data_IF_469824538442
#
_entry.id   IF_469824538442
#
_cell.length_a   1.000
_cell.length_b   1.000
_cell.length_c   1.000
_cell.angle_alpha   90.00
_cell.angle_beta   90.00
_cell.angle_gamma   90.00
#
_symmetry.space_group_name_H-M   'P 1'
#
loop_
_entity.id
_entity.type
_entity.pdbx_description
1 polymer ?
#
# COMPACT_ATOMS: atom_id res chain seq x y z
N UNK A 1 26.17 -27.60 47.15
CA UNK A 1 26.67 -26.79 45.66
C UNK A 1 26.88 -25.64 45.56
N UNK A 2 28.46 -25.56 44.35
CA UNK A 2 29.43 -24.50 44.76
C UNK A 2 28.68 -23.19 44.22
N UNK A 3 28.34 -22.50 45.23
CA UNK A 3 28.02 -20.87 45.19
C UNK A 3 28.71 -20.26 43.63
N UNK A 4 30.20 -20.62 43.47
CA UNK A 4 31.10 -20.20 42.17
C UNK A 4 30.91 -20.36 41.33
N UNK A 5 30.16 -21.31 41.32
CA UNK A 5 29.57 -21.64 39.30
C UNK A 5 28.47 -21.33 38.71
N UNK A 6 27.27 -20.91 40.02
CA UNK A 6 26.34 -20.32 39.78
C UNK A 6 26.18 -18.50 38.89
N UNK A 7 27.99 -18.18 39.66
CA UNK A 7 28.62 -16.70 39.12
C UNK A 7 28.84 -16.65 37.93
N UNK A 8 29.53 -17.84 37.57
CA UNK A 8 30.20 -17.77 35.58
C UNK A 8 29.34 -17.87 35.16
N UNK A 9 28.10 -19.12 35.67
CA UNK A 9 26.55 -19.19 34.64
C UNK A 9 26.25 -17.91 34.52
N UNK A 10 25.84 -17.11 35.97
CA UNK A 10 25.12 -15.43 35.19
C UNK A 10 25.78 -14.80 34.63
N UNK A 11 27.13 -14.04 34.93
CA UNK A 11 28.25 -13.98 33.89
C UNK A 11 28.30 -14.09 32.17
N UNK A 12 28.17 -15.94 32.39
CA UNK A 12 28.31 -16.03 30.83
C UNK A 12 26.68 -15.31 30.14
N UNK A 13 25.65 -15.91 31.02
CA UNK A 13 24.33 -15.07 30.41
C UNK A 13 24.22 -13.54 29.91
N UNK A 14 24.82 -13.05 31.21
CA UNK A 14 24.72 -11.52 30.58
C UNK A 14 25.75 -11.28 29.61
N UNK A 15 26.92 -11.37 29.37
CA UNK A 15 27.59 -11.21 27.83
C UNK A 15 26.80 -11.65 26.89
N UNK A 16 26.15 -12.63 26.57
CA UNK A 16 25.05 -13.27 25.42
C UNK A 16 24.41 -12.22 25.66
N UNK A 17 23.91 -11.67 26.51
CA UNK A 17 22.36 -10.45 26.14
C UNK A 17 22.92 -9.06 25.87
N UNK A 18 24.65 -8.90 26.01
CA UNK A 18 25.19 -7.72 25.96
C UNK A 18 25.51 -7.94 23.99
N UNK A 19 25.99 -8.78 23.68
CA UNK A 19 26.05 -9.00 22.56
C UNK A 19 24.71 -9.13 21.49
N UNK A 20 23.81 -9.86 22.13
CA UNK A 20 22.66 -9.62 21.10
C UNK A 20 21.87 -8.28 21.33
N UNK A 21 21.91 -7.06 21.90
CA UNK A 21 21.75 -5.99 21.89
C UNK A 21 22.53 -5.42 21.17
N UNK A 22 24.03 -5.64 20.98
CA UNK A 22 24.90 -5.07 20.42
C UNK A 22 24.78 -5.52 18.80
N UNK A 23 24.37 -6.67 18.19
CA UNK A 23 24.06 -7.31 16.62
C UNK A 23 22.51 -6.42 16.24
N UNK A 24 21.73 -6.25 17.68
CA UNK A 24 20.50 -5.72 17.04
C UNK A 24 20.72 -4.14 16.87
N UNK A 25 21.35 -3.53 17.54
CA UNK A 25 22.09 -1.50 17.29
C UNK A 25 22.79 -1.49 15.86
N UNK A 26 23.71 -2.70 15.60
CA UNK A 26 24.49 -2.57 14.06
C UNK A 26 23.59 -2.62 13.18
N UNK A 27 22.54 -3.85 13.36
CA UNK A 27 21.82 -3.65 12.16
C UNK A 27 20.95 -2.11 11.84
N UNK A 28 20.49 -1.67 12.80
CA UNK A 28 19.53 -0.48 12.92
C UNK A 28 20.16 0.64 12.18
N UNK A 29 21.57 0.79 12.58
CA UNK A 29 22.49 1.64 12.05
C UNK A 29 22.54 1.58 10.66
N UNK A 30 23.12 0.22 10.21
CA UNK A 30 23.02 -0.09 8.96
C UNK A 30 21.59 0.23 7.49
N UNK A 31 20.68 -0.23 8.40
CA UNK A 31 19.52 -0.05 7.64
C UNK A 31 19.50 1.65 7.31
N UNK A 32 19.57 2.64 8.12
CA UNK A 32 19.34 4.13 8.14
C UNK A 32 20.37 4.73 6.85
N UNK A 33 21.46 4.38 6.84
CA UNK A 33 22.45 4.60 5.57
C UNK A 33 21.89 4.51 3.93
N UNK A 34 21.19 2.90 3.84
CA UNK A 34 20.50 2.71 2.90
C UNK A 34 19.25 3.60 2.71
N UNK A 35 18.57 4.33 3.19
CA UNK A 35 17.34 4.99 2.90
C UNK A 35 17.71 6.42 2.56
N UNK A 36 18.94 7.15 3.25
CA UNK A 36 19.23 7.80 2.35
C UNK A 36 19.93 9.00 1.55
N UNK A 37 20.89 7.07 1.01
CA UNK A 37 21.55 7.20 -0.51
C UNK A 37 19.79 7.23 -1.62
N UNK A 38 18.95 7.07 -1.38
CA UNK A 38 17.43 7.43 -1.85
C UNK A 38 16.90 8.96 -1.87
N UNK A 39 17.60 9.56 -1.10
CA UNK A 39 16.88 11.34 -1.01
C UNK A 39 17.87 12.09 -1.90
N UNK A 40 19.69 11.45 -1.96
CA UNK A 40 20.78 12.11 -2.99
C UNK A 40 20.44 12.05 -3.91
N UNK A 41 19.72 11.04 -4.97
CA UNK A 41 19.64 11.12 -6.42
C UNK A 41 18.72 12.22 -6.89
N UNK A 42 18.89 13.28 -5.74
CA UNK A 42 18.07 14.84 -6.66
C UNK A 42 19.04 14.94 -7.19
N UNK A 43 20.00 15.42 -7.87
CA UNK A 43 20.85 15.81 -9.03
C UNK A 43 20.95 14.66 -10.51
N UNK A 44 20.19 13.65 -10.09
CA UNK A 44 20.08 12.33 -10.96
C UNK A 44 18.45 12.93 -11.66
N UNK A 45 17.83 13.14 -10.60
CA UNK A 45 16.18 14.08 -11.23
C UNK A 45 16.03 15.00 -11.90
N UNK A 46 17.30 15.81 -12.03
CA UNK A 46 17.64 17.08 -12.72
C UNK A 46 17.97 17.06 -14.25
N UNK A 47 18.99 16.04 -13.96
CA UNK A 47 19.98 15.30 -15.16
C UNK A 47 18.58 15.12 -15.92
N UNK A 48 18.45 14.10 -15.66
CA UNK A 48 16.73 13.35 -16.46
C UNK A 48 15.55 14.85 -16.77
N UNK A 49 15.53 15.53 -15.84
CA UNK A 49 14.74 16.59 -16.29
C UNK A 49 15.10 17.26 -17.63
N UNK A 50 16.26 17.28 -17.35
CA UNK A 50 17.19 18.26 -18.26
C UNK A 50 17.38 17.21 -19.62
N UNK A 51 17.80 16.24 -19.74
CA UNK A 51 17.24 15.34 -20.90
C UNK A 51 15.56 15.14 -21.70
N UNK A 52 14.75 15.06 -20.61
CA UNK A 52 13.45 15.10 -21.31
C UNK A 52 13.41 16.63 -21.85
N UNK A 53 13.59 17.80 -21.33
CA UNK A 53 13.56 19.11 -21.85
C UNK A 53 14.16 18.89 -23.55
N UNK A 54 14.97 18.61 -23.42
CA UNK A 54 15.90 18.50 -24.74
C UNK A 54 15.53 17.33 -26.03
N UNK A 55 15.31 15.96 -25.25
CA UNK A 55 14.24 15.12 -26.17
C UNK A 55 12.57 15.87 -26.85
N UNK A 56 12.35 17.07 -25.86
CA UNK A 56 11.35 17.55 -26.01
C UNK A 56 11.29 18.65 -27.30
N UNK A 57 12.42 19.39 -27.06
CA UNK A 57 12.59 20.21 -28.41
C UNK A 57 13.30 20.07 -29.46
N UNK A 58 13.77 18.57 -29.67
CA UNK A 58 14.33 18.23 -30.54
C UNK A 58 12.91 17.73 -31.27
N UNK A 59 11.95 16.83 -30.48
CA UNK A 59 10.66 16.48 -31.23
C UNK A 59 9.76 17.62 -31.55
N UNK A 60 9.77 18.19 -30.89
CA UNK A 60 8.74 19.65 -31.43
C UNK A 60 10.02 20.77 -32.61
N UNK A 61 10.70 20.71 -32.71
CA UNK A 61 11.68 21.39 -33.73
C UNK A 61 11.83 20.58 -34.70
N UNK A 62 11.78 19.38 -34.97
CA UNK A 62 11.94 18.17 -36.27
C UNK A 62 10.46 17.98 -36.39
N UNK A 63 9.21 18.25 -36.07
CA UNK A 63 7.77 18.26 -36.26
C UNK A 63 7.31 18.69 -37.39
N UNK A 64 7.02 20.38 -37.05
CA UNK A 64 7.01 21.13 -38.16
C UNK A 64 7.19 22.35 -38.48
N UNK A 65 7.15 23.45 -39.10
CA UNK A 65 7.41 24.67 -39.60
C UNK A 65 6.28 25.54 -39.26
N UNK A 66 4.99 25.34 -38.38
CA UNK A 66 4.43 26.54 -37.75
C UNK A 66 4.25 26.44 -36.30
N UNK A 67 4.75 26.25 -35.50
CA UNK A 67 4.80 25.80 -33.76
C UNK A 67 5.33 27.11 -33.27
N UNK A 68 3.85 27.59 -32.87
CA UNK A 68 3.95 29.05 -32.27
C UNK A 68 4.49 28.70 -30.70
N UNK A 69 5.77 29.77 -30.63
CA UNK A 69 6.40 29.52 -29.80
C UNK A 69 5.92 29.94 -27.95
N UNK A 70 4.58 30.86 -28.55
CA UNK A 70 4.30 31.40 -26.87
C UNK A 70 3.34 29.66 -26.57
N UNK A 71 2.98 28.49 -27.42
CA UNK A 71 2.42 27.97 -26.89
C UNK A 71 2.68 27.08 -25.41
N UNK A 72 3.91 27.18 -25.83
CA UNK A 72 5.39 26.57 -25.14
C UNK A 72 5.65 27.17 -23.71
N UNK A 73 5.26 29.21 -23.27
CA UNK A 73 5.44 30.01 -22.52
C UNK A 73 4.25 29.69 -21.78
N UNK A 74 2.99 29.75 -22.39
CA UNK A 74 1.55 29.55 -21.52
C UNK A 74 2.07 28.42 -20.78
N UNK A 75 2.39 27.06 -21.16
CA UNK A 75 2.05 25.54 -20.62
C UNK A 75 3.09 25.79 -19.44
N UNK A 76 4.08 26.75 -19.76
CA UNK A 76 5.39 26.49 -18.35
C UNK A 76 4.81 27.41 -17.51
N UNK A 77 3.47 28.72 -17.40
CA UNK A 77 3.69 29.76 -16.69
C UNK A 77 2.30 29.07 -15.42
N UNK A 78 1.33 28.18 -16.04
CA UNK A 78 1.30 27.22 -15.59
C UNK A 78 1.57 26.24 -14.34
N UNK A 79 2.45 26.09 -14.71
CA UNK A 79 3.57 25.15 -13.72
C UNK A 79 4.12 26.04 -12.46
N UNK A 80 5.05 27.19 -13.10
CA UNK A 80 5.49 27.90 -11.99
C UNK A 80 4.29 28.44 -10.77
N UNK A 81 2.97 28.52 -11.11
CA UNK A 81 1.76 29.14 -9.90
C UNK A 81 1.50 27.42 -9.50
N UNK A 82 1.50 26.82 -9.77
CA UNK A 82 1.06 25.06 -9.41
C UNK A 82 1.40 25.00 -7.39
N UNK A 83 2.27 26.10 -6.67
CA UNK A 83 2.00 26.40 -5.59
C UNK A 83 0.92 27.63 -4.65
N UNK A 84 -0.31 27.48 -5.60
CA UNK A 84 -1.61 28.04 -5.34
C UNK A 84 -2.55 27.38 -5.75
N UNK A 85 -2.32 25.89 -5.84
CA UNK A 85 -3.44 25.00 -6.74
C UNK A 85 -3.77 24.13 -5.16
N UNK A 86 -5.34 23.86 -4.76
CA UNK A 86 -5.70 23.12 -3.82
C UNK A 86 -5.62 21.91 -4.58
N UNK A 87 -4.64 21.24 -3.31
CA UNK A 87 -4.49 19.46 -3.87
C UNK A 87 -5.92 19.47 -3.96
N UNK A 88 -5.86 18.70 -5.19
CA UNK A 88 -7.31 18.00 -5.59
C UNK A 88 -7.29 16.52 -4.10
N UNK A 89 -6.58 15.88 -3.65
CA UNK A 89 -6.53 14.96 -2.61
C UNK A 89 -6.73 15.46 -1.55
N UNK A 90 -6.76 16.51 -0.99
CA UNK A 90 -6.78 16.94 0.13
C UNK A 90 -8.32 17.04 0.53
N UNK A 91 -9.28 16.01 1.11
CA UNK A 91 -10.83 15.85 1.38
C UNK A 91 -10.62 16.56 2.60
N UNK A 92 -11.05 18.01 3.26
CA UNK A 92 -11.99 19.35 3.95
C UNK A 92 -12.67 17.55 5.14
N UNK A 93 -12.32 17.42 5.52
CA UNK A 93 -12.81 16.49 7.01
C UNK A 93 -14.33 17.28 7.22
N UNK A 94 -15.53 16.71 6.94
CA UNK A 94 -16.82 17.04 7.14
C UNK A 94 -16.99 17.24 8.59
N UNK A 95 -16.49 18.21 9.55
CA UNK A 95 -16.41 18.26 10.94
C UNK A 95 -18.50 17.51 10.90
N UNK A 96 -18.03 16.07 11.36
CA UNK A 96 -19.22 14.74 12.02
C UNK A 96 -20.18 15.66 12.53
N UNK A 97 -21.24 15.26 12.07
CA UNK A 97 -22.80 15.88 12.36
C UNK A 97 -22.80 14.97 13.89
N UNK A 98 -22.67 15.71 14.87
CA UNK A 98 -23.25 15.24 15.92
C UNK A 98 -24.21 14.49 16.02
N UNK A 99 -24.66 13.02 16.09
CA UNK A 99 -25.61 12.82 15.62
C UNK A 99 -26.59 12.42 17.29
N UNK A 100 -28.01 13.07 17.65
CA UNK A 100 -28.18 12.84 18.42
C UNK A 100 -28.93 11.47 19.52
N UNK A 101 -27.99 11.32 20.49
CA UNK A 101 -28.19 10.79 21.37
C UNK A 101 -30.12 10.09 21.60
N UNK A 102 -30.21 9.58 20.99
CA UNK A 102 -31.33 8.24 21.16
C UNK A 102 -31.64 7.60 22.30
N UNK A 103 -32.48 8.23 23.44
CA UNK A 103 -33.17 7.57 24.77
C UNK A 103 -33.64 6.36 24.07
N UNK A 104 -32.74 5.28 25.10
CA UNK A 104 -33.00 3.93 24.95
C UNK A 104 -34.10 3.89 26.14
N UNK A 105 -35.14 3.54 25.42
CA UNK A 105 -36.70 2.43 26.64
C UNK A 105 -36.36 1.18 26.58
N UNK A 106 -36.00 0.29 27.62
CA UNK A 106 -35.53 -0.79 28.09
C UNK A 106 -37.53 -1.28 27.99
N UNK A 107 -38.06 -2.18 26.93
CA UNK A 107 -39.09 -2.93 26.91
C UNK A 107 -38.82 -4.43 27.23
N UNK A 108 -38.89 -5.15 28.40
CA UNK A 108 -38.23 -6.50 28.57
C UNK A 108 -39.68 -7.32 27.28
N UNK A 109 -38.87 -7.48 26.09
CA UNK A 109 -39.68 -8.62 25.00
C UNK A 109 -39.02 -10.03 25.01
N UNK A 110 -40.05 -10.40 25.37
CA UNK A 110 -39.74 -11.96 25.89
C UNK A 110 -38.97 -12.68 24.18
N UNK A 111 -37.71 -13.08 24.39
CA UNK A 111 -37.26 -13.50 23.35
C UNK A 111 -37.78 -14.70 22.33
N UNK A 112 -38.26 -14.63 21.67
CA UNK A 112 -38.19 -15.72 20.32
C UNK A 112 -36.97 -15.86 19.97
N UNK A 113 -36.90 -17.31 19.25
CA UNK A 113 -35.25 -17.78 19.10
C UNK A 113 -35.42 -16.80 17.85
N UNK A 114 -34.38 -15.74 17.90
CA UNK A 114 -33.78 -15.03 17.01
C UNK A 114 -33.45 -16.15 15.04
N UNK A 115 -34.05 -15.74 14.31
CA UNK A 115 -33.57 -16.48 13.15
C UNK A 115 -31.66 -16.97 12.64
N UNK A 116 -31.51 -17.54 12.86
CA UNK A 116 -29.42 -17.39 12.46
C UNK A 116 -29.94 -16.76 11.26
N UNK A 117 -28.57 -16.05 11.03
CA UNK A 117 -28.31 -15.00 10.25
C UNK A 117 -27.97 -15.89 9.04
N UNK A 118 -28.51 -15.72 8.11
CA UNK A 118 -27.95 -16.65 7.10
C UNK A 118 -26.77 -15.61 6.39
N UNK A 119 -25.62 -16.58 6.08
CA UNK A 119 -24.17 -15.90 5.57
C UNK A 119 -24.53 -15.64 4.23
N UNK A 120 -24.19 -14.17 4.34
CA UNK A 120 -24.65 -13.71 3.30
C UNK A 120 -22.96 -13.66 2.55
N UNK A 121 -22.51 -14.96 1.88
CA UNK A 121 -21.17 -14.51 0.88
C UNK A 121 -21.46 -13.33 0.41
N UNK A 122 -20.68 -12.71 0.76
CA UNK A 122 -19.84 -11.23 -0.29
C UNK A 122 -19.72 -11.39 -1.55
N UNK A 123 -20.30 -10.94 -2.45
CA UNK A 123 -20.23 -10.92 -3.84
C UNK A 123 -18.60 -10.64 -3.89
N UNK A 124 -18.27 -11.01 -5.21
CA UNK A 124 -16.82 -10.92 -5.19
C UNK A 124 -16.19 -11.36 -6.29
N UNK A 125 -15.87 -10.04 -7.88
CA UNK A 125 -15.90 -10.35 -8.98
C UNK A 125 -14.26 -10.05 -8.99
N UNK A 126 -13.61 -10.62 -9.85
CA UNK A 126 -12.44 -10.59 -10.47
C UNK A 126 -12.33 -10.17 -11.96
N UNK A 127 -12.01 -8.75 -11.55
CA UNK A 127 -12.26 -8.04 -12.88
C UNK A 127 -10.76 -7.99 -13.93
N UNK A 128 -9.70 -8.81 -13.17
CA UNK A 128 -8.22 -8.86 -13.73
C UNK A 128 -7.09 -9.38 -12.88
N UNK A 129 -6.20 -10.19 -13.56
CA UNK A 129 -4.92 -10.56 -13.12
C UNK A 129 -3.75 -9.98 -13.81
N UNK A 130 -2.86 -9.47 -13.07
CA UNK A 130 -1.11 -9.24 -13.27
C UNK A 130 -0.05 -10.48 -12.54
N UNK A 131 0.01 -11.57 -13.84
CA UNK A 131 0.43 -12.83 -13.08
C UNK A 131 2.03 -12.15 -13.18
N UNK A 132 3.02 -12.38 -12.37
CA UNK A 132 4.46 -12.59 -12.64
C UNK A 132 4.90 -13.32 -11.51
N UNK A 133 6.16 -13.83 -11.80
CA UNK A 133 6.65 -14.85 -10.95
C UNK A 133 6.92 -14.35 -9.48
N UNK A 134 7.41 -13.41 -8.80
CA UNK A 134 7.68 -12.29 -7.83
C UNK A 134 6.33 -11.44 -7.05
N UNK A 135 5.89 -10.87 -8.16
CA UNK A 135 4.90 -9.69 -7.67
C UNK A 135 3.30 -9.45 -8.68
N UNK A 136 2.89 -11.18 -8.28
CA UNK A 136 1.24 -11.29 -8.74
C UNK A 136 0.68 -10.22 -8.02
N UNK A 137 -0.78 -9.96 -8.72
CA UNK A 137 -1.19 -8.56 -8.49
C UNK A 137 -2.80 -8.97 -8.74
N UNK A 138 -4.05 -8.66 -8.23
CA UNK A 138 -5.12 -8.96 -8.48
C UNK A 138 -5.99 -7.77 -8.47
N UNK A 139 -7.31 -7.55 -9.66
CA UNK A 139 -8.01 -6.68 -9.65
C UNK A 139 -9.42 -7.31 -8.98
N UNK A 140 -9.52 -6.98 -7.65
CA UNK A 140 -11.22 -7.56 -7.07
C UNK A 140 -12.11 -6.68 -6.56
N UNK A 141 -13.31 -6.48 -7.70
CA UNK A 141 -14.12 -5.27 -7.37
C UNK A 141 -13.48 -3.73 -7.66
N UNK A 142 -12.37 -3.40 -8.68
CA UNK A 142 -11.92 -2.83 -9.00
C UNK A 142 -10.85 -2.01 -7.75
N UNK A 143 -10.13 -2.98 -6.95
CA UNK A 143 -9.30 -2.67 -6.28
C UNK A 143 -8.14 -3.48 -6.26
N UNK A 144 -7.25 -3.08 -6.13
CA UNK A 144 -5.93 -3.84 -6.44
C UNK A 144 -5.44 -4.54 -4.79
N UNK A 145 -5.01 -5.94 -5.23
CA UNK A 145 -4.18 -6.94 -3.75
C UNK A 145 -3.35 -7.61 -4.33
N UNK A 146 -2.90 -7.98 -3.25
CA UNK A 146 -1.65 -8.85 -3.56
C UNK A 146 -1.70 -9.92 -2.45
N UNK A 147 -0.91 -10.62 -3.05
CA UNK A 147 -0.79 -12.13 -2.15
C UNK A 147 -0.56 -11.94 -0.37
N UNK A 148 -1.02 -12.42 0.35
CA UNK A 148 -1.30 -12.06 2.12
C UNK A 148 -2.34 -10.99 2.39
N UNK A 149 -2.94 -10.01 0.94
CA UNK A 149 -3.77 -9.16 1.76
C UNK A 149 -5.52 -9.44 2.09
N UNK A 150 -5.65 -8.75 2.77
CA UNK A 150 -6.95 -8.82 3.73
C UNK A 150 -8.43 -8.44 2.69
N UNK A 151 -9.76 -8.97 2.14
CA UNK A 151 -10.15 -8.59 1.50
C UNK A 151 -11.89 -9.05 2.31
N UNK A 152 -12.41 -7.88 3.03
CA UNK A 152 -13.63 -8.05 3.67
C UNK A 152 -12.86 -9.29 4.77
N UNK A 153 -13.52 -10.12 4.95
CA UNK A 153 -12.92 -11.74 5.58
C UNK A 153 -12.27 -12.72 4.71
N UNK A 154 -11.71 -12.06 4.02
CA UNK A 154 -10.70 -13.51 2.74
C UNK A 154 -9.63 -12.74 2.76
N UNK A 155 -8.62 -13.67 2.94
CA UNK A 155 -6.87 -13.71 3.09
C UNK A 155 -6.73 -13.81 1.57
N UNK A 156 -5.91 -13.25 0.40
CA UNK A 156 -5.44 -13.92 -0.79
C UNK A 156 -4.21 -14.79 -0.31
N UNK A 157 -4.29 -16.00 -0.73
CA UNK A 157 -3.69 -16.74 -0.51
C UNK A 157 -2.36 -17.20 -1.58
N UNK A 158 -3.31 -17.37 -2.89
CA UNK A 158 -2.50 -17.43 -4.44
C UNK A 158 -3.27 -16.57 -5.26
N UNK A 159 -2.40 -16.10 -6.38
CA UNK A 159 -2.53 -15.51 -7.35
C UNK A 159 -1.79 -16.59 -8.17
N UNK A 160 -2.83 -17.07 -9.31
CA UNK A 160 -2.57 -17.36 -10.52
C UNK A 160 -2.76 -16.54 -12.12
N UNK A 161 -2.25 -17.32 -13.03
CA UNK A 161 -2.52 -16.99 -14.13
C UNK A 161 -4.38 -17.60 -14.58
N UNK A 162 -4.69 -18.88 -14.05
CA UNK A 162 -6.01 -19.18 -14.19
C UNK A 162 -6.94 -18.26 -13.07
N UNK A 163 -6.63 -17.36 -12.21
CA UNK A 163 -7.71 -16.97 -10.66
C UNK A 163 -6.94 -16.84 -9.70
N UNK A 164 -7.25 -16.59 -8.64
CA UNK A 164 -7.41 -16.55 -6.98
C UNK A 164 -7.96 -16.98 -6.57
N UNK A 165 -7.17 -17.83 -5.17
CA UNK A 165 -7.33 -18.45 -4.21
C UNK A 165 -7.98 -17.14 -2.89
N UNK A 166 -8.80 -17.36 -2.19
CA UNK A 166 -9.41 -16.83 -1.13
C UNK A 166 -9.55 -17.63 -0.15
N UNK A 167 -8.99 -17.60 1.38
CA UNK A 167 -9.02 -18.35 2.31
C UNK A 167 -9.92 -17.34 3.48
N UNK A 168 -11.09 -17.64 4.27
CA UNK A 168 -11.17 -17.46 5.56
C UNK A 168 -11.76 -18.02 6.32
N UNK A 169 -11.73 -18.19 8.17
CA UNK A 169 -11.59 -19.24 8.53
C UNK A 169 -12.44 -20.34 8.63
N UNK A 170 -13.67 -20.06 7.89
CA UNK A 170 -14.61 -21.36 7.78
C UNK A 170 -14.69 -21.52 5.93
N UNK A 171 -14.67 -21.04 4.89
CA UNK A 171 -14.46 -20.79 3.95
C UNK A 171 -13.17 -20.75 3.09
N UNK A 172 -13.63 -21.33 1.94
CA UNK A 172 -12.62 -21.01 0.65
C UNK A 172 -13.44 -21.01 -0.79
N UNK A 173 -12.83 -19.85 -1.12
CA UNK A 173 -13.41 -19.06 -2.56
C UNK A 173 -12.15 -18.97 -3.78
N UNK A 174 -12.48 -19.93 -4.81
CA UNK A 174 -12.07 -19.52 -5.81
C UNK A 174 -12.21 -18.71 -6.75
N UNK A 175 -11.97 -17.84 -7.31
CA UNK A 175 -12.40 -16.55 -8.33
C UNK A 175 -11.58 -16.89 -9.47
N UNK A 176 -11.94 -17.39 -10.82
CA UNK A 176 -11.71 -17.49 -11.81
C UNK A 176 -11.57 -16.12 -13.12
N UNK A 177 -10.74 -16.20 -13.28
CA UNK A 177 -10.19 -15.27 -14.17
C UNK A 177 -11.06 -15.02 -15.29
N UNK A 178 -11.48 -13.69 -15.95
CA UNK A 178 -12.41 -13.52 -16.80
C UNK A 178 -11.38 -14.35 -18.35
N UNK A 179 -12.61 -15.07 -19.36
CA UNK A 179 -11.81 -15.28 -20.85
C UNK A 179 -11.90 -13.81 -21.66
N UNK A 180 -11.19 -13.46 -21.82
CA UNK A 180 -11.39 -12.67 -22.95
C UNK A 180 -11.17 -13.14 -24.17
N UNK A 181 -12.13 -13.56 -24.51
CA UNK A 181 -12.69 -13.68 -26.47
C UNK A 181 -12.22 -12.62 -27.41
#
# INVERSE_FOLDING_TARGET
MKKGKFKIIMLLILLLLMLSIWIINFKIAGYKANNLQMLENSDSRKDEIYHIENIVKEILSSAEKDFDESLIDSIFLVYKNSGELRDPFVFVQSKKASTPKKKVIKTKQKSRPSPKPKDIQPKLELNGIIFDKENSIAIINGEVYKEGDLIKSYRVVRITKDGVKLVSRNNQIYLKAPEFD
#
